data_IF_722667685286
#
_entry.id   IF_722667685286
#
_cell.length_a   1.000
_cell.length_b   1.000
_cell.length_c   1.000
_cell.angle_alpha   90.00
_cell.angle_beta   90.00
_cell.angle_gamma   90.00
#
_symmetry.space_group_name_H-M   'P 1'
#
loop_
_entity.id
_entity.type
_entity.pdbx_description
1 polymer ?
#
# COMPACT_ATOMS: atom_id res chain seq x y z
N UNK A 1 5.64 24.13 8.92
CA UNK A 1 6.42 23.33 9.80
C UNK A 1 7.35 22.41 8.48
N UNK A 2 8.15 21.68 9.67
CA UNK A 2 9.47 21.09 9.29
C UNK A 2 8.80 19.77 8.81
N UNK A 3 8.94 18.87 7.76
CA UNK A 3 8.24 17.25 7.48
C UNK A 3 9.20 16.62 8.17
N UNK A 4 8.88 15.90 8.94
CA UNK A 4 10.21 14.57 9.30
C UNK A 4 9.69 13.57 8.67
N UNK A 5 10.55 12.65 8.02
CA UNK A 5 9.97 11.17 7.67
C UNK A 5 11.09 10.56 8.88
N UNK A 6 10.40 9.43 9.52
CA UNK A 6 11.50 9.04 10.26
C UNK A 6 11.13 7.10 10.76
N UNK A 7 11.67 6.34 11.28
CA UNK A 7 11.30 5.11 11.53
C UNK A 7 11.07 5.16 12.94
N UNK A 8 9.77 4.81 12.99
CA UNK A 8 9.36 4.86 14.41
C UNK A 8 9.05 3.54 15.35
N UNK A 9 8.40 3.14 16.49
CA UNK A 9 7.75 1.51 16.96
C UNK A 9 6.78 1.99 17.91
N UNK A 10 5.84 2.03 18.01
CA UNK A 10 4.84 2.53 19.19
C UNK A 10 4.96 1.83 20.24
N UNK A 11 5.25 1.83 21.18
CA UNK A 11 5.61 1.20 22.46
C UNK A 11 4.21 1.09 23.45
N UNK A 12 3.57 2.24 23.23
CA UNK A 12 2.00 2.23 24.48
C UNK A 12 1.03 3.50 23.20
N UNK A 13 0.22 3.08 23.21
CA UNK A 13 -1.30 3.67 22.79
C UNK A 13 -2.08 4.70 24.28
N UNK A 14 -1.65 5.87 24.21
CA UNK A 14 -1.79 6.98 24.95
C UNK A 14 -3.54 7.24 25.20
N UNK A 15 -4.46 6.91 23.81
CA UNK A 15 -5.59 7.02 23.80
C UNK A 15 -6.08 6.51 22.27
N UNK A 16 -7.30 6.35 22.38
CA UNK A 16 -8.30 6.41 23.73
C UNK A 16 -8.00 4.75 24.99
N UNK A 17 -8.51 5.55 25.63
CA UNK A 17 -8.37 4.62 26.97
C UNK A 17 -8.82 3.33 27.01
N UNK A 18 -10.30 3.27 26.24
CA UNK A 18 -10.78 1.91 26.34
C UNK A 18 -11.10 1.84 24.90
N UNK A 19 -11.77 0.37 24.32
CA UNK A 19 -11.59 0.07 22.57
C UNK A 19 -12.83 0.75 22.08
N UNK A 20 -11.71 1.43 21.24
CA UNK A 20 -12.68 2.53 20.24
C UNK A 20 -13.66 1.40 19.01
N UNK A 21 -14.78 2.21 18.92
CA UNK A 21 -15.46 0.93 18.36
C UNK A 21 -15.55 1.24 16.52
N UNK A 22 -14.22 2.31 15.96
CA UNK A 22 -14.03 2.86 14.68
C UNK A 22 -12.96 2.51 14.03
N UNK A 23 -12.42 2.08 13.10
CA UNK A 23 -10.71 1.43 12.69
C UNK A 23 -9.87 2.59 12.00
N UNK A 24 -10.53 4.11 12.28
CA UNK A 24 -9.88 5.13 11.80
C UNK A 24 -10.16 6.15 12.76
N UNK A 25 -10.10 6.45 14.22
CA UNK A 25 -10.06 6.85 15.25
C UNK A 25 -8.61 7.58 15.20
N UNK A 26 -9.03 9.03 16.01
CA UNK A 26 -7.65 9.85 16.29
C UNK A 26 -7.30 8.77 17.52
N UNK A 27 -5.95 8.82 16.96
CA UNK A 27 -5.10 8.34 18.45
C UNK A 27 -3.77 8.90 18.65
N UNK A 28 -3.37 8.36 19.86
CA UNK A 28 -2.01 9.12 20.42
C UNK A 28 -1.42 7.81 20.76
N UNK A 29 0.04 7.71 19.93
CA UNK A 29 1.15 6.87 20.62
C UNK A 29 1.99 7.79 21.39
N UNK A 30 2.54 6.78 22.01
CA UNK A 30 4.05 6.66 22.56
C UNK A 30 4.84 6.01 21.72
N UNK A 31 6.20 6.45 21.31
CA UNK A 31 6.87 5.48 20.30
C UNK A 31 8.53 6.07 20.52
N UNK A 32 9.52 5.09 20.28
CA UNK A 32 10.97 5.28 19.89
C UNK A 32 10.91 5.60 18.58
N UNK A 33 12.17 5.73 18.41
CA UNK A 33 13.05 6.36 17.22
C UNK A 33 14.24 6.49 17.33
N UNK A 34 15.05 6.19 16.65
CA UNK A 34 16.46 6.29 16.62
C UNK A 34 17.04 7.99 15.54
N UNK A 35 15.95 8.62 15.08
CA UNK A 35 15.62 9.72 14.44
C UNK A 35 16.49 10.43 15.21
N UNK A 36 17.20 11.36 14.64
CA UNK A 36 18.21 12.38 15.23
C UNK A 36 17.05 14.29 15.36
N UNK A 37 16.02 13.86 14.25
CA UNK A 37 15.19 14.62 13.77
C UNK A 37 14.09 15.01 14.37
N UNK A 38 14.25 14.32 15.84
CA UNK A 38 12.95 14.43 16.79
C UNK A 38 13.12 14.81 17.96
N UNK A 39 12.60 15.60 18.78
CA UNK A 39 12.88 16.01 20.31
C UNK A 39 12.08 14.67 21.40
N UNK A 40 12.87 13.82 21.77
CA UNK A 40 12.91 12.91 22.83
C UNK A 40 12.28 13.60 24.24
N UNK A 41 10.98 13.01 24.49
CA UNK A 41 10.52 13.33 26.00
C UNK A 41 11.41 13.00 27.37
N UNK A 42 10.99 13.71 27.83
CA UNK A 42 12.41 12.91 29.75
C UNK A 42 12.08 11.86 29.39
N UNK A 43 11.11 10.62 29.07
CA UNK A 43 10.39 9.17 28.93
C UNK A 43 11.77 8.60 28.10
N UNK A 44 12.39 9.04 26.90
CA UNK A 44 13.07 8.68 26.07
C UNK A 44 12.52 8.63 24.48
N UNK A 45 10.95 8.68 24.52
CA UNK A 45 10.20 8.39 23.33
C UNK A 45 9.28 9.96 22.74
N UNK A 46 9.20 9.77 21.69
CA UNK A 46 8.02 10.83 21.24
C UNK A 46 6.92 10.30 20.99
N UNK A 47 5.82 11.17 21.31
CA UNK A 47 3.78 11.53 20.89
C UNK A 47 3.56 11.60 19.57
N UNK A 48 2.85 10.57 19.20
CA UNK A 48 2.96 10.69 17.44
C UNK A 48 1.53 10.49 17.63
N UNK A 49 0.06 11.58 17.50
CA UNK A 49 -1.49 11.66 16.98
C UNK A 49 -1.36 12.16 16.10
N UNK A 50 -2.72 11.35 15.97
CA UNK A 50 -3.57 12.19 14.27
C UNK A 50 -5.00 11.09 14.18
N UNK A 51 -5.46 10.77 13.00
CA UNK A 51 -6.62 9.78 12.68
C UNK A 51 -5.29 8.81 11.51
N UNK A 52 -5.27 8.01 12.64
CA UNK A 52 -4.29 6.43 12.00
C UNK A 52 -5.11 5.31 12.23
N UNK A 53 -4.95 4.08 11.54
CA UNK A 53 -4.86 2.93 12.34
C UNK A 53 -4.20 2.57 13.08
N UNK A 54 -5.02 1.32 13.86
CA UNK A 54 -4.62 0.76 14.66
C UNK A 54 -3.07 0.44 14.38
N UNK A 55 -2.00 0.91 14.87
CA UNK A 55 -0.54 0.75 14.92
C UNK A 55 -0.32 -0.70 15.76
N UNK A 56 0.47 -1.61 15.64
CA UNK A 56 1.24 -2.98 16.76
C UNK A 56 2.21 -2.09 17.53
N UNK A 57 2.24 -2.68 18.31
CA UNK A 57 3.16 -2.39 19.39
C UNK A 57 4.48 -3.00 19.35
N UNK A 58 5.47 -2.44 19.40
CA UNK A 58 6.98 -3.26 18.80
C UNK A 58 6.99 -3.14 17.72
N UNK A 59 6.11 -3.27 16.13
CA UNK A 59 6.51 -3.24 15.23
C UNK A 59 6.69 -1.65 15.36
N UNK A 60 7.83 -1.61 13.86
CA UNK A 60 8.38 -0.62 13.45
C UNK A 60 7.57 -0.10 11.57
N UNK A 61 7.26 0.89 11.50
CA UNK A 61 6.75 1.63 10.77
C UNK A 61 7.20 3.05 10.43
N UNK A 62 7.13 3.14 9.45
CA UNK A 62 7.72 4.58 8.28
C UNK A 62 6.48 5.20 8.66
N UNK A 63 6.81 6.50 9.35
CA UNK A 63 6.07 7.60 9.57
C UNK A 63 6.63 9.13 8.92
N UNK A 64 5.84 9.49 8.21
CA UNK A 64 5.93 11.29 8.06
C UNK A 64 4.75 11.99 9.12
N UNK A 65 5.55 12.91 9.73
CA UNK A 65 5.09 13.35 11.02
C UNK A 65 5.48 15.07 11.20
N UNK A 66 4.87 16.38 11.76
CA UNK A 66 5.61 17.44 11.52
C UNK A 66 5.07 17.96 13.16
N UNK A 67 5.88 18.58 13.99
CA UNK A 67 6.04 18.85 14.79
C UNK A 67 4.72 19.57 14.79
N UNK A 68 3.53 19.65 16.24
CA UNK A 68 2.37 20.39 17.17
C UNK A 68 2.63 20.86 17.84
N UNK A 69 2.77 20.73 18.92
CA UNK A 69 3.71 21.52 20.08
C UNK A 69 3.86 20.61 21.07
N UNK A 70 5.07 21.40 21.34
CA UNK A 70 5.96 21.05 22.68
C UNK A 70 5.05 21.30 23.86
N UNK A 71 4.61 20.48 24.93
CA UNK A 71 3.78 20.72 26.50
C UNK A 71 5.16 20.74 27.22
N UNK A 72 5.28 21.03 28.28
CA UNK A 72 5.80 21.24 29.78
C UNK A 72 5.65 20.52 30.12
N UNK A 73 4.73 19.59 30.29
CA UNK A 73 4.87 18.10 31.43
C UNK A 73 5.19 17.08 30.06
N UNK A 74 5.08 17.04 29.05
CA UNK A 74 4.46 16.11 28.67
C UNK A 74 5.60 15.86 26.92
N UNK A 75 6.44 16.92 26.78
CA UNK A 75 7.84 17.15 25.67
C UNK A 75 6.91 17.34 24.36
N UNK A 76 7.59 17.59 23.14
CA UNK A 76 7.49 17.66 21.47
C UNK A 76 6.38 16.49 21.08
N UNK A 77 5.01 16.82 20.41
CA UNK A 77 4.18 15.97 20.20
C UNK A 77 4.07 16.45 18.90
N UNK A 78 3.78 15.55 17.84
CA UNK A 78 4.00 15.71 16.15
C UNK A 78 2.78 14.89 15.62
N UNK A 79 2.22 15.28 14.70
CA UNK A 79 0.56 14.78 14.19
C UNK A 79 1.24 13.88 13.12
N UNK A 80 0.58 12.80 12.83
CA UNK A 80 0.68 11.92 11.47
C UNK A 80 0.34 12.17 10.15
N UNK A 81 1.03 12.37 9.67
CA UNK A 81 0.48 12.56 8.35
C UNK A 81 0.38 11.45 7.25
N UNK A 82 1.62 10.48 7.50
CA UNK A 82 1.10 8.91 6.92
C UNK A 82 1.78 8.54 7.27
N UNK A 83 1.80 6.86 7.95
CA UNK A 83 2.02 5.92 8.67
C UNK A 83 1.92 4.94 8.30
N UNK A 84 2.61 4.28 7.57
CA UNK A 84 2.77 2.81 6.65
C UNK A 84 3.88 1.51 7.14
N UNK A 85 3.39 0.67 6.59
CA UNK A 85 4.58 -0.53 7.05
C UNK A 85 4.96 -1.13 5.29
N UNK A 86 6.00 -1.56 4.82
CA UNK A 86 6.85 -1.78 3.61
C UNK A 86 5.87 -3.31 3.34
N UNK A 87 5.62 -3.41 2.00
CA UNK A 87 5.21 -5.19 1.34
C UNK A 87 5.65 -6.29 1.93
N UNK A 88 5.16 -7.59 1.98
CA UNK A 88 3.54 -8.30 1.71
C UNK A 88 3.53 -8.26 3.51
N UNK A 89 2.10 -8.29 4.34
CA UNK A 89 1.53 -7.61 5.42
C UNK A 89 1.81 -8.61 6.16
N UNK A 90 1.99 -10.11 6.00
CA UNK A 90 2.70 -11.44 7.29
C UNK A 90 3.90 -12.12 7.22
N UNK A 91 4.90 -12.06 8.31
CA UNK A 91 5.69 -13.22 8.27
C UNK A 91 5.41 -14.38 7.15
N UNK A 92 3.82 -14.87 7.42
CA UNK A 92 4.06 -16.10 6.78
C UNK A 92 3.35 -15.84 5.69
N UNK A 93 2.76 -14.59 4.96
CA UNK A 93 3.13 -14.09 3.03
C UNK A 93 3.93 -13.81 2.83
N UNK A 94 5.02 -13.53 3.53
CA UNK A 94 6.48 -13.20 3.32
C UNK A 94 7.44 -14.83 2.39
N UNK A 95 7.06 -15.24 3.58
CA UNK A 95 7.56 -16.62 3.59
C UNK A 95 7.02 -17.70 2.57
N UNK A 96 5.95 -17.79 2.62
CA UNK A 96 4.87 -17.85 1.24
C UNK A 96 5.88 -17.81 -0.33
N UNK A 97 5.84 -16.01 -0.35
CA UNK A 97 6.11 -15.11 -1.66
C UNK A 97 7.76 -15.69 -1.53
N UNK A 98 8.78 -15.50 -0.39
CA UNK A 98 10.15 -16.46 -0.54
C UNK A 98 10.34 -17.65 -1.07
N UNK A 99 9.37 -18.46 -0.54
CA UNK A 99 9.19 -20.01 -0.80
C UNK A 99 8.91 -19.97 -2.57
N UNK A 100 8.30 -19.61 -3.12
CA UNK A 100 8.25 -19.52 -4.44
C UNK A 100 9.84 -19.29 -5.44
N UNK A 101 10.65 -18.75 -4.17
CA UNK A 101 11.51 -18.18 -5.23
C UNK A 101 12.78 -18.66 -4.74
N UNK A 102 12.77 -19.69 -3.84
CA UNK A 102 14.02 -20.39 -2.58
C UNK A 102 13.46 -21.87 -2.91
N UNK A 103 14.65 -22.56 -2.51
CA UNK A 103 14.55 -24.19 -2.12
C UNK A 103 14.36 -23.99 -0.61
N UNK A 104 13.54 -25.08 0.03
CA UNK A 104 13.28 -24.60 1.31
C UNK A 104 14.22 -25.13 2.34
N UNK A 105 15.46 -25.34 1.89
CA UNK A 105 16.75 -25.19 2.51
C UNK A 105 17.36 -24.18 2.44
N UNK A 106 16.92 -23.38 1.81
CA UNK A 106 17.26 -21.84 1.26
C UNK A 106 16.65 -21.53 2.16
N UNK A 107 14.92 -21.41 2.19
CA UNK A 107 13.95 -20.20 3.48
C UNK A 107 14.34 -20.98 4.19
N UNK A 108 14.72 -21.96 4.89
CA UNK A 108 15.02 -22.73 6.70
C UNK A 108 15.69 -21.83 6.99
N UNK A 109 17.31 -21.78 5.90
CA UNK A 109 18.40 -21.10 6.43
C UNK A 109 18.20 -19.77 6.42
N UNK A 110 17.84 -18.97 5.89
CA UNK A 110 16.98 -17.38 5.54
C UNK A 110 16.57 -17.04 6.82
N UNK A 111 15.14 -17.80 7.29
CA UNK A 111 14.60 -17.25 8.62
C UNK A 111 14.91 -18.08 9.89
N UNK A 112 16.45 -18.82 9.47
CA UNK A 112 17.50 -19.17 10.89
C UNK A 112 18.28 -17.80 11.12
N UNK A 113 18.66 -17.12 9.88
CA UNK A 113 19.59 -16.09 10.05
C UNK A 113 19.07 -14.98 10.43
N UNK A 114 17.60 -15.18 9.47
CA UNK A 114 16.62 -13.55 10.13
C UNK A 114 15.26 -13.99 10.08
N UNK A 115 14.98 -14.50 11.83
CA UNK A 115 14.04 -14.95 12.24
C UNK A 115 12.25 -14.11 11.77
N UNK A 116 12.59 -13.02 12.13
CA UNK A 116 11.42 -11.54 12.22
C UNK A 116 11.91 -10.75 11.66
N UNK A 117 13.01 -10.18 10.47
CA UNK A 117 13.47 -9.51 9.44
C UNK A 117 12.63 -9.57 7.95
N UNK A 118 12.07 -8.31 7.64
CA UNK A 118 11.41 -8.52 6.54
C UNK A 118 12.78 -8.74 5.56
N UNK A 119 12.98 -9.82 5.01
CA UNK A 119 13.82 -10.64 3.98
C UNK A 119 13.89 -10.17 2.90
N UNK A 120 12.30 -9.47 2.23
CA UNK A 120 11.85 -9.20 0.92
C UNK A 120 12.93 -7.59 0.68
N UNK A 121 12.49 -6.54 1.99
CA UNK A 121 13.32 -5.68 1.90
C UNK A 121 14.87 -5.33 2.06
N UNK A 122 15.27 -5.91 2.92
CA UNK A 122 16.41 -6.56 2.74
C UNK A 122 17.06 -6.91 1.77
N UNK A 123 16.94 -7.60 0.59
CA UNK A 123 17.20 -7.96 -0.79
C UNK A 123 16.94 -6.63 -1.54
N UNK A 124 15.94 -5.92 -1.58
CA UNK A 124 15.54 -4.87 -2.56
C UNK A 124 16.84 -3.86 -2.09
N UNK A 125 16.92 -3.58 -0.88
CA UNK A 125 17.82 -2.36 -0.44
C UNK A 125 19.12 -2.58 -0.07
N UNK A 126 19.59 -3.90 -0.35
CA UNK A 126 20.97 -4.35 -0.47
C UNK A 126 21.67 -4.41 0.62
N UNK A 127 20.46 -4.61 1.85
CA UNK A 127 20.80 -5.13 3.41
C UNK A 127 20.47 -6.33 3.68
N UNK A 128 20.48 -7.05 2.38
CA UNK A 128 20.75 -8.72 3.00
C UNK A 128 22.00 -9.20 3.09
N UNK A 129 22.48 -9.90 3.94
CA UNK A 129 24.09 -10.25 3.88
C UNK A 129 23.75 -11.26 3.65
N UNK A 130 24.13 -12.03 2.20
CA UNK A 130 24.10 -13.47 1.72
C UNK A 130 25.48 -14.41 2.09
N UNK A 131 26.30 -13.63 2.60
CA UNK A 131 27.37 -14.53 3.05
C UNK A 131 27.55 -15.35 4.24
N UNK A 132 26.08 -14.42 5.25
CA UNK A 132 26.04 -15.08 6.49
C UNK A 132 24.64 -16.82 6.19
N UNK A 133 24.40 -16.69 5.26
CA UNK A 133 23.14 -17.45 5.01
C UNK A 133 23.72 -18.98 4.45
N UNK A 134 23.53 -19.99 4.81
CA UNK A 134 24.14 -20.98 4.06
C UNK A 134 23.13 -21.36 2.71
N UNK A 135 23.87 -21.92 1.76
CA UNK A 135 22.74 -22.49 0.32
C UNK A 135 22.83 -21.14 -0.37
N UNK A 136 23.84 -19.66 -0.22
CA UNK A 136 23.36 -18.32 -0.87
C UNK A 136 25.38 -18.37 -1.23
N UNK A 137 25.18 -18.64 -2.65
CA UNK A 137 26.24 -17.99 -2.96
C UNK A 137 26.16 -16.32 -3.76
N UNK A 138 26.97 -15.81 -4.53
CA UNK A 138 26.63 -14.70 -4.78
C UNK A 138 25.85 -14.68 -6.03
N UNK A 139 25.89 -15.77 -7.04
CA UNK A 139 25.08 -15.58 -8.14
C UNK A 139 23.94 -16.31 -7.69
N UNK A 140 23.52 -17.11 -6.34
CA UNK A 140 22.36 -17.31 -5.99
C UNK A 140 21.21 -16.56 -5.43
N UNK A 141 21.91 -15.21 -4.85
CA UNK A 141 21.73 -14.37 -4.53
C UNK A 141 21.30 -13.31 -5.00
N UNK A 142 22.41 -13.07 -6.74
CA UNK A 142 21.56 -12.17 -7.31
C UNK A 142 20.29 -12.30 -7.78
N UNK A 143 20.68 -13.91 -8.57
CA UNK A 143 19.21 -14.71 -9.26
C UNK A 143 18.30 -14.39 -8.04
N UNK A 144 17.42 -14.25 -6.92
CA UNK A 144 16.73 -14.14 -6.19
C UNK A 144 16.13 -12.84 -6.52
N UNK A 145 17.78 -11.48 -5.79
CA UNK A 145 17.33 -10.35 -5.79
C UNK A 145 16.68 -9.83 -7.67
N UNK A 146 16.91 -10.20 -8.34
CA UNK A 146 16.37 -9.87 -9.64
C UNK A 146 15.16 -10.70 -9.35
N UNK A 147 14.94 -11.28 -9.14
CA UNK A 147 13.40 -12.02 -9.26
C UNK A 147 12.33 -11.50 -8.82
N UNK A 148 12.65 -10.96 -7.46
CA UNK A 148 12.39 -10.30 -6.54
C UNK A 148 11.85 -9.13 -6.96
N UNK A 149 13.12 -7.80 -7.43
CA UNK A 149 12.67 -7.03 -8.59
C UNK A 149 11.71 -7.01 -9.46
N UNK A 150 11.96 -7.96 -10.32
CA UNK A 150 11.17 -8.08 -11.21
C UNK A 150 9.31 -8.37 -10.91
N UNK A 151 9.57 -9.65 -9.83
CA UNK A 151 7.86 -9.69 -9.40
C UNK A 151 7.43 -8.43 -8.85
N UNK A 152 7.86 -7.48 -8.45
CA UNK A 152 7.19 -6.27 -7.65
C UNK A 152 7.23 -5.29 -8.49
N UNK A 153 8.14 -5.30 -9.63
CA UNK A 153 7.88 -3.85 -10.58
C UNK A 153 7.13 -4.14 -11.70
N UNK A 154 6.60 -5.26 -11.72
CA UNK A 154 5.62 -5.87 -12.93
C UNK A 154 4.29 -5.02 -12.99
N UNK A 155 3.90 -4.67 -12.39
CA UNK A 155 2.57 -3.72 -12.19
C UNK A 155 2.71 -2.52 -12.64
N UNK A 156 3.87 -1.91 -11.98
CA UNK A 156 4.21 -0.31 -12.55
C UNK A 156 4.91 0.15 -13.84
N UNK A 157 5.53 -1.05 -13.84
CA UNK A 157 5.97 -0.90 -15.71
C UNK A 157 5.32 -0.88 -16.54
N UNK A 158 4.15 -1.65 -16.77
CA UNK A 158 2.87 -2.06 -17.25
C UNK A 158 1.91 -0.51 -17.30
N UNK A 159 2.09 -0.48 -16.02
CA UNK A 159 1.14 0.58 -15.88
C UNK A 159 2.41 2.02 -16.57
N UNK A 160 3.44 2.27 -16.79
CA UNK A 160 3.91 3.43 -17.36
C UNK A 160 4.28 2.86 -19.16
N UNK A 161 4.54 1.47 -19.26
CA UNK A 161 4.38 1.38 -20.57
C UNK A 161 2.91 1.88 -21.21
N UNK A 162 1.26 1.21 -20.78
CA UNK A 162 0.11 1.57 -21.19
C UNK A 162 -0.05 3.20 -21.41
N UNK A 163 0.10 3.55 -19.84
CA UNK A 163 0.09 5.38 -19.86
C UNK A 163 0.75 5.91 -21.49
N UNK A 164 2.27 5.21 -21.72
CA UNK A 164 2.72 5.71 -22.51
C UNK A 164 1.81 5.35 -24.36
N UNK A 165 1.26 4.48 -24.50
CA UNK A 165 0.72 4.24 -25.62
C UNK A 165 -0.21 5.13 -25.54
N UNK A 166 -0.94 4.65 -24.80
CA UNK A 166 -2.43 5.33 -24.50
C UNK A 166 -3.34 6.82 -24.09
N UNK A 167 -1.98 6.84 -22.84
CA UNK A 167 -2.22 8.43 -22.70
C UNK A 167 -0.81 9.44 -22.63
N UNK A 168 -0.27 9.54 -24.06
CA UNK A 168 1.38 10.17 -24.18
C UNK A 168 1.40 10.78 -23.87
N UNK A 169 2.66 11.59 -23.20
CA UNK A 169 2.74 13.02 -23.47
C UNK A 169 2.73 14.06 -24.58
N UNK A 170 2.14 14.98 -24.00
CA UNK A 170 1.69 16.36 -25.31
C UNK A 170 1.75 17.13 -24.35
N UNK A 171 2.06 18.72 -25.54
CA UNK A 171 2.25 19.59 -25.16
C UNK A 171 1.38 20.47 -24.22
N UNK A 172 -0.16 20.31 -25.02
CA UNK A 172 -1.49 20.42 -24.35
C UNK A 172 -1.78 19.93 -23.21
N UNK A 173 -1.56 18.88 -22.97
CA UNK A 173 -1.77 17.85 -21.51
C UNK A 173 -1.23 18.65 -20.07
N UNK A 174 -1.67 18.72 -19.03
CA UNK A 174 -1.22 19.14 -18.22
C UNK A 174 -1.18 17.34 -17.43
N UNK A 175 0.42 17.91 -16.60
CA UNK A 175 0.91 16.52 -16.02
C UNK A 175 1.83 16.80 -14.86
N UNK A 176 1.82 16.20 -13.86
CA UNK A 176 2.71 16.52 -12.29
C UNK A 176 3.66 15.19 -12.20
N UNK A 177 4.40 15.54 -11.90
CA UNK A 177 5.90 14.25 -11.92
C UNK A 177 5.59 14.58 -10.08
N UNK A 178 6.07 13.54 -9.60
CA UNK A 178 6.11 12.78 -8.34
C UNK A 178 6.82 11.85 -8.17
N UNK A 179 7.63 11.83 -6.54
CA UNK A 179 8.12 10.45 -6.37
C UNK A 179 9.56 11.09 -5.85
N UNK A 180 10.45 9.54 -5.65
CA UNK A 180 12.29 10.00 -5.99
C UNK A 180 12.64 10.21 -7.16
N UNK A 181 12.94 11.26 -7.28
CA UNK A 181 13.94 11.75 -8.85
C UNK A 181 13.01 11.99 -9.57
N UNK A 182 11.64 12.24 -9.35
CA UNK A 182 10.29 12.30 -10.16
C UNK A 182 10.24 11.49 -11.20
N UNK A 183 10.08 10.06 -11.05
CA UNK A 183 10.62 9.04 -11.49
C UNK A 183 8.52 8.67 -11.90
N UNK A 184 7.73 9.10 -11.54
CA UNK A 184 6.27 9.04 -11.54
C UNK A 184 5.65 10.00 -12.39
N UNK A 185 5.09 9.88 -13.35
CA UNK A 185 3.73 10.73 -13.94
C UNK A 185 2.25 10.59 -13.85
N UNK A 186 1.74 11.57 -12.98
CA UNK A 186 0.30 11.74 -13.33
C UNK A 186 0.00 12.86 -14.49
N UNK A 187 -1.21 12.44 -15.11
CA UNK A 187 -1.36 13.07 -16.44
C UNK A 187 -3.13 13.65 -16.41
N UNK A 188 -3.30 14.60 -17.12
CA UNK A 188 -4.82 14.91 -17.17
C UNK A 188 -5.43 13.47 -18.11
N UNK A 189 -6.20 12.58 -17.91
CA UNK A 189 -7.00 11.56 -18.86
C UNK A 189 -6.35 9.83 -18.00
N UNK A 190 -5.70 10.59 -16.81
CA UNK A 190 -5.01 8.79 -16.41
C UNK A 190 -5.56 8.20 -15.61
N UNK A 191 -5.64 6.90 -15.49
CA UNK A 191 -6.80 6.24 -14.40
C UNK A 191 -5.58 5.93 -13.21
N UNK A 192 -6.46 6.39 -12.07
CA UNK A 192 -5.96 5.92 -10.60
C UNK A 192 -6.43 5.39 -9.78
N UNK A 193 -5.85 4.95 -8.77
CA UNK A 193 -6.26 4.20 -7.97
C UNK A 193 -6.22 4.46 -6.64
N UNK A 194 -7.23 5.44 -5.70
CA UNK A 194 -7.20 5.95 -3.86
C UNK A 194 -6.21 4.58 -3.42
N UNK A 195 -5.35 4.73 -2.91
CA UNK A 195 -4.84 3.63 -1.47
C UNK A 195 -4.90 3.83 -0.29
N UNK A 196 -5.42 4.64 0.21
CA UNK A 196 -5.89 5.12 1.24
C UNK A 196 -7.35 5.70 1.57
N UNK A 197 -7.43 5.27 2.91
CA UNK A 197 -8.99 5.43 3.29
C UNK A 197 -9.36 7.07 3.85
N UNK A 198 -9.97 7.74 3.29
CA UNK A 198 -10.46 8.84 3.26
C UNK A 198 -11.79 9.39 3.82
N UNK A 199 -11.96 10.02 4.45
CA UNK A 199 -13.94 9.62 4.97
C UNK A 199 -14.23 11.46 5.08
N UNK A 200 -15.33 11.62 5.09
CA UNK A 200 -16.04 13.15 5.00
C UNK A 200 -15.05 13.95 4.28
N UNK A 201 -14.67 13.72 2.52
CA UNK A 201 -14.10 14.28 2.50
C UNK A 201 -14.97 15.18 1.55
N UNK A 202 -14.04 16.77 1.56
CA UNK A 202 -15.50 17.71 0.73
C UNK A 202 -15.22 17.23 -0.53
N UNK A 203 -16.22 16.83 -1.49
CA UNK A 203 -16.23 16.76 -2.91
C UNK A 203 -16.01 18.35 -3.51
N UNK A 204 -15.89 18.57 -5.10
CA UNK A 204 -16.00 19.90 -5.20
C UNK A 204 -17.24 20.47 -5.38
N UNK A 205 -18.42 19.83 -4.91
CA UNK A 205 -19.54 20.30 -4.71
C UNK A 205 -19.55 20.65 -3.08
N UNK A 206 -18.73 20.52 -2.28
CA UNK A 206 -19.11 20.82 -0.80
C UNK A 206 -19.81 19.98 -0.14
N UNK A 207 -20.11 18.46 -0.54
CA UNK A 207 -20.75 17.27 0.49
C UNK A 207 -19.71 16.69 0.39
N UNK A 208 -19.56 16.21 1.51
CA UNK A 208 -18.83 15.16 2.57
C UNK A 208 -19.35 13.99 2.56
N UNK A 209 -18.27 13.06 1.55
CA UNK A 209 -18.66 12.20 0.62
C UNK A 209 -17.28 10.80 1.21
N UNK A 210 -17.22 9.50 1.36
CA UNK A 210 -16.02 9.05 1.57
C UNK A 210 -15.49 8.47 0.33
N UNK A 211 -13.67 8.29 0.27
CA UNK A 211 -13.24 7.77 -0.45
C UNK A 211 -12.05 6.53 0.19
N UNK A 212 -12.40 5.38 -0.35
CA UNK A 212 -11.81 4.19 0.24
C UNK A 212 -10.84 3.59 -0.64
N UNK A 213 -9.74 2.93 -0.38
CA UNK A 213 -8.86 2.15 -0.82
C UNK A 213 -9.60 1.07 -1.72
N UNK A 214 -8.93 1.14 -2.90
CA UNK A 214 -9.39 0.27 -3.88
C UNK A 214 -10.04 1.47 -5.04
N UNK A 215 -10.65 2.56 -4.58
CA UNK A 215 -11.74 3.27 -5.85
C UNK A 215 -11.24 3.78 -6.54
N UNK A 216 -12.00 3.61 -7.80
CA UNK A 216 -11.06 3.87 -9.31
C UNK A 216 -11.46 5.53 -9.49
N UNK A 217 -10.24 6.46 -9.70
CA UNK A 217 -11.08 7.37 -9.97
C UNK A 217 -9.97 7.72 -11.91
N UNK A 218 -10.32 8.66 -12.38
CA UNK A 218 -9.77 9.20 -13.54
C UNK A 218 -9.10 11.09 -13.46
N UNK A 219 -8.31 11.18 -13.92
CA UNK A 219 -7.64 12.13 -13.51
C UNK A 219 -8.83 13.38 -14.22
N UNK A 220 -9.31 14.19 -14.33
CA UNK A 220 -9.86 15.54 -14.74
C UNK A 220 -8.99 16.78 -15.04
N UNK A 221 -8.40 17.06 -14.46
CA UNK A 221 -7.89 18.19 -14.38
C UNK A 221 -6.26 18.30 -13.33
N UNK A 222 -5.29 19.32 -13.55
CA UNK A 222 -4.24 19.59 -12.59
C UNK A 222 -4.36 20.88 -12.67
N UNK A 223 -3.89 22.06 -11.61
CA UNK A 223 -4.22 22.71 -11.10
C UNK A 223 -2.99 23.42 -10.73
N UNK A 224 -1.95 24.25 -11.47
CA UNK A 224 -0.61 24.62 -10.42
C UNK A 224 -0.70 25.93 -9.93
N UNK A 225 -1.17 26.79 -10.41
CA UNK A 225 -1.38 27.54 -9.46
C UNK A 225 -2.36 28.85 -10.39
N UNK A 226 -3.16 29.97 -9.87
CA UNK A 226 -3.96 30.95 -10.79
C UNK A 226 -2.96 31.53 -11.28
N UNK A 227 -2.98 32.32 -12.77
CA UNK A 227 -2.55 33.07 -13.05
C UNK A 227 -2.30 34.32 -12.86
N UNK A 228 -2.99 34.99 -11.70
CA UNK A 228 -3.68 36.09 -11.10
C UNK A 228 -4.28 35.90 -9.92
N UNK A 229 -3.63 36.22 -8.76
CA UNK A 229 -4.10 36.48 -7.37
C UNK A 229 -2.78 36.60 -6.27
N UNK A 230 -3.40 37.20 -5.24
CA UNK A 230 -2.25 37.76 -4.27
C UNK A 230 -3.42 37.52 -2.89
N UNK A 231 -4.44 36.67 -3.32
CA UNK A 231 -5.40 36.19 -2.32
C UNK A 231 -4.59 34.82 -1.52
N UNK A 232 -4.62 35.13 0.33
CA UNK A 232 -4.49 33.97 0.97
C UNK A 232 -5.64 32.67 0.86
N UNK A 233 -4.70 31.61 0.62
CA UNK A 233 -5.31 30.07 0.09
C UNK A 233 -6.73 29.68 1.23
N UNK A 234 -6.95 30.12 2.52
CA UNK A 234 -7.75 30.12 3.43
C UNK A 234 -9.09 30.65 2.63
N UNK A 235 -9.57 31.45 1.74
CA UNK A 235 -10.52 32.31 0.89
C UNK A 235 -11.28 31.24 0.15
N UNK A 236 -10.44 30.60 -0.37
CA UNK A 236 -10.59 29.87 -2.27
C UNK A 236 -11.76 28.47 -1.42
N UNK A 237 -12.75 28.11 -2.70
CA UNK A 237 -13.41 26.81 -2.66
C UNK A 237 -11.94 26.01 -2.90
N UNK A 238 -12.95 24.77 -2.55
CA UNK A 238 -11.75 23.45 -2.82
C UNK A 238 -11.16 23.76 -4.05
N UNK A 239 -12.81 23.88 -5.35
CA UNK A 239 -12.48 23.55 -6.79
C UNK A 239 -11.20 25.03 -7.29
N UNK A 240 -11.09 25.89 -6.48
CA UNK A 240 -9.87 27.04 -7.03
C UNK A 240 -8.54 26.84 -6.42
N UNK A 241 -8.32 25.81 -5.54
CA UNK A 241 -7.34 25.40 -4.92
C UNK A 241 -6.02 24.92 -5.92
N UNK A 242 -5.00 25.25 -6.07
CA UNK A 242 -3.95 24.03 -6.77
C UNK A 242 -4.13 22.38 -6.15
N UNK A 243 -3.87 21.86 -6.78
CA UNK A 243 -4.13 20.49 -6.83
C UNK A 243 -4.33 19.31 -8.12
N UNK A 244 -4.72 18.51 -7.93
CA UNK A 244 -4.94 17.24 -8.63
C UNK A 244 -6.32 16.80 -8.58
N UNK A 245 -7.22 17.30 -9.66
CA UNK A 245 -8.99 17.41 -9.64
C UNK A 245 -9.12 15.63 -10.39
N UNK A 246 -10.08 14.86 -9.50
CA UNK A 246 -9.83 13.52 -10.05
C UNK A 246 -11.37 13.07 -9.72
N UNK A 247 -12.06 12.56 -10.60
CA UNK A 247 -13.33 11.53 -10.64
C UNK A 247 -13.57 10.99 -10.12
N UNK A 248 -14.04 10.38 -9.01
CA UNK A 248 -14.46 8.67 -8.84
C UNK A 248 -15.85 8.98 -8.88
N UNK A 249 -16.47 7.69 -8.81
CA UNK A 249 -17.96 7.64 -8.96
C UNK A 249 -18.98 8.09 -7.66
N UNK A 250 -17.73 8.43 -6.59
CA UNK A 250 -18.75 9.28 -6.09
C UNK A 250 -18.82 10.70 -6.01
N UNK A 251 -17.92 10.99 -6.82
CA UNK A 251 -18.42 12.89 -6.82
C UNK A 251 -16.62 12.88 -7.90
N UNK A 252 -16.18 14.69 -7.67
CA UNK A 252 -15.01 15.12 -7.98
C UNK A 252 -14.59 15.94 -7.03
N UNK A 253 -13.02 15.39 -6.73
CA UNK A 253 -12.05 15.93 -5.53
C UNK A 253 -10.86 16.62 -5.83
N UNK A 254 -10.62 17.15 -5.35
CA UNK A 254 -9.03 17.73 -4.93
C UNK A 254 -8.28 16.99 -4.36
N UNK A 255 -7.04 16.34 -4.63
CA UNK A 255 -6.22 15.50 -3.99
C UNK A 255 -4.92 17.07 -4.10
N UNK A 256 -4.45 17.38 -2.91
CA UNK A 256 -3.34 18.21 -3.11
C UNK A 256 -1.80 17.34 -3.69
N UNK A 257 -1.19 18.23 -4.07
CA UNK A 257 0.07 17.56 -4.72
C UNK A 257 1.30 16.84 -4.18
N UNK A 258 0.76 17.66 -2.32
CA UNK A 258 1.58 16.91 -1.34
C UNK A 258 1.15 15.50 -1.00
N UNK A 259 -0.25 14.68 -1.40
CA UNK A 259 -0.97 13.99 -1.37
C UNK A 259 -0.98 12.88 -2.30
N UNK A 260 -0.58 13.34 -3.52
CA UNK A 260 0.04 12.87 -4.49
C UNK A 260 0.74 11.19 -4.54
N UNK A 261 1.22 10.99 -3.54
CA UNK A 261 1.96 9.39 -3.42
C UNK A 261 1.00 8.68 -2.93
N UNK A 262 -0.32 8.94 -2.41
CA UNK A 262 -1.16 8.11 -2.38
C UNK A 262 -2.73 7.53 -3.03
N UNK A 263 -1.48 8.02 -4.33
CA UNK A 263 -2.32 7.53 -5.65
C UNK A 263 -1.31 6.61 -6.39
N UNK A 264 -1.64 5.05 -7.02
CA UNK A 264 -1.23 3.89 -7.91
C UNK A 264 -2.07 4.84 -9.34
N UNK A 265 -1.24 4.23 -10.29
CA UNK A 265 -1.51 4.33 -11.71
C UNK A 265 -2.83 2.94 -11.76
N UNK A 266 -3.67 3.37 -12.35
CA UNK A 266 -5.17 2.19 -12.23
C UNK A 266 -5.11 1.77 -13.36
N UNK A 267 -3.96 2.36 -14.44
CA UNK A 267 -4.22 1.33 -15.66
C UNK A 267 -4.59 -0.25 -15.82
N UNK A 268 -3.69 -0.78 -15.20
CA UNK A 268 -3.51 -2.19 -14.52
C UNK A 268 -3.27 -2.33 -12.90
N UNK A 269 -3.77 -3.57 -12.77
CA UNK A 269 -4.28 -3.92 -11.13
C UNK A 269 -3.43 -5.15 -10.74
N UNK A 270 -3.17 -5.73 -9.78
CA UNK A 270 -3.08 -7.22 -9.57
C UNK A 270 -4.05 -7.62 -9.69
N UNK A 271 -4.22 -8.98 -9.39
CA UNK A 271 -5.50 -10.11 -9.21
C UNK A 271 -6.56 -9.94 -8.13
N UNK A 272 -5.53 -9.57 -6.81
CA UNK A 272 -5.90 -9.14 -5.50
C UNK A 272 -6.73 -7.85 -5.20
N UNK A 273 -6.07 -6.74 -5.91
CA UNK A 273 -6.92 -5.67 -6.08
C UNK A 273 -7.95 -5.47 -6.64
N UNK A 274 -7.82 -6.16 -7.29
CA UNK A 274 -9.23 -6.44 -8.29
C UNK A 274 -10.39 -7.25 -8.00
N UNK A 275 -10.34 -7.56 -6.81
CA UNK A 275 -11.26 -8.61 -6.01
C UNK A 275 -12.49 -7.95 -5.82
N UNK A 276 -13.77 -8.45 -5.77
CA UNK A 276 -14.83 -7.55 -5.56
C UNK A 276 -15.48 -6.47 -6.98
N UNK A 277 -14.50 -6.26 -8.10
CA UNK A 277 -14.64 -5.36 -9.29
C UNK A 277 -15.34 -6.09 -9.93
N UNK A 278 -15.99 -5.81 -11.14
CA UNK A 278 -16.16 -6.20 -12.14
C UNK A 278 -16.21 -5.38 -13.70
N UNK A 279 -15.55 -5.96 -14.43
CA UNK A 279 -15.47 -5.14 -15.86
C UNK A 279 -16.32 -5.76 -16.89
N UNK A 280 -17.21 -5.09 -18.02
CA UNK A 280 -17.20 -5.36 -19.41
C UNK A 280 -16.49 -6.16 -20.14
N UNK A 281 -15.26 -6.23 -20.18
CA UNK A 281 -13.86 -6.92 -20.40
C UNK A 281 -12.96 -6.66 -19.78
N UNK A 282 -12.28 -7.79 -19.48
CA UNK A 282 -10.71 -7.73 -18.38
C UNK A 282 -9.74 -8.73 -19.52
N UNK A 283 -8.61 -8.28 -19.71
CA UNK A 283 -7.10 -8.79 -20.35
C UNK A 283 -6.28 -9.27 -18.76
N UNK A 284 -5.89 -9.88 -19.01
CA UNK A 284 -5.52 -10.54 -17.59
C UNK A 284 -4.04 -11.22 -18.20
N UNK A 285 -2.68 -10.89 -17.26
CA UNK A 285 -1.81 -11.28 -17.55
C UNK A 285 -1.19 -11.78 -16.66
N UNK A 286 -0.24 -13.00 -16.94
CA UNK A 286 0.01 -13.82 -16.49
C UNK A 286 1.15 -14.78 -16.97
N UNK A 287 2.88 -13.87 -17.02
CA UNK A 287 3.74 -14.26 -17.01
C UNK A 287 4.34 -15.66 -16.81
N UNK A 288 5.29 -16.36 -16.97
CA UNK A 288 5.61 -17.35 -16.91
C UNK A 288 6.63 -17.46 -15.16
N UNK A 289 7.11 -16.21 -15.05
CA UNK A 289 7.63 -15.27 -14.02
C UNK A 289 7.00 -15.92 -12.52
N UNK A 290 5.85 -15.29 -12.95
CA UNK A 290 4.62 -15.79 -11.85
C UNK A 290 3.88 -17.05 -11.46
N UNK A 291 4.67 -18.12 -12.37
CA UNK A 291 4.01 -19.12 -12.09
C UNK A 291 3.69 -20.16 -11.10
N UNK A 292 4.66 -19.70 -9.67
CA UNK A 292 4.56 -20.29 -8.46
C UNK A 292 3.79 -19.71 -7.86
N UNK A 293 3.32 -18.40 -7.96
CA UNK A 293 2.25 -17.63 -7.22
C UNK A 293 0.88 -17.72 -7.63
N UNK A 294 0.68 -18.18 -9.02
CA UNK A 294 -0.37 -18.46 -9.66
C UNK A 294 -0.98 -19.68 -9.31
N UNK A 295 -2.49 -20.07 -8.99
CA UNK A 295 -2.92 -20.58 -8.38
C UNK A 295 -4.49 -21.15 -9.25
N UNK A 296 -5.35 -22.45 -9.47
CA UNK A 296 -6.27 -21.98 -10.18
C UNK A 296 -7.29 -21.47 -9.62
N UNK A 297 -7.59 -20.91 -8.09
CA UNK A 297 -8.16 -20.03 -7.98
C UNK A 297 -8.16 -18.32 -8.23
N UNK A 298 -7.10 -18.13 -8.44
CA UNK A 298 -6.17 -16.77 -8.77
C UNK A 298 -6.78 -16.84 -9.99
N UNK A 299 -6.55 -17.89 -10.79
CA UNK A 299 -7.11 -17.46 -12.14
C UNK A 299 -8.90 -17.40 -12.60
N UNK A 300 -9.00 -18.45 -11.81
CA UNK A 300 -10.70 -18.08 -11.47
C UNK A 300 -11.02 -16.98 -11.18
N UNK A 301 -9.88 -16.34 -10.18
CA UNK A 301 -10.56 -15.25 -9.82
C UNK A 301 -10.62 -13.92 -10.88
N UNK A 302 -9.49 -14.10 -11.75
CA UNK A 302 -9.17 -13.08 -12.33
C UNK A 302 -10.03 -13.15 -14.02
N UNK A 303 -10.75 -14.04 -14.07
CA UNK A 303 -11.01 -14.76 -15.21
C UNK A 303 -13.04 -14.04 -14.81
N UNK A 304 -13.10 -14.34 -13.80
CA UNK A 304 -14.81 -13.52 -13.25
C UNK A 304 -15.02 -12.31 -12.81
N UNK A 305 -13.60 -11.85 -12.66
CA UNK A 305 -13.92 -10.52 -13.46
C UNK A 305 -14.42 -9.72 -14.60
N UNK A 306 -14.61 -10.31 -15.64
CA UNK A 306 -14.85 -10.32 -16.98
C UNK A 306 -16.22 -10.38 -16.82
N UNK A 307 -17.38 -9.43 -17.09
CA UNK A 307 -18.78 -9.74 -17.65
C UNK A 307 -19.57 -10.34 -18.62
N UNK A 308 -18.43 -9.82 -19.98
CA UNK A 308 -18.99 -10.55 -21.43
C UNK A 308 -17.60 -10.91 -22.04
N UNK A 309 -16.03 -10.17 -22.11
CA UNK A 309 -15.12 -10.93 -22.89
C UNK A 309 -14.03 -11.02 -21.32
N UNK A 310 -13.52 -12.01 -21.68
CA UNK A 310 -11.89 -12.59 -20.46
C UNK A 310 -11.03 -12.57 -21.80
N UNK A 311 -9.93 -12.08 -21.36
CA UNK A 311 -8.70 -12.62 -22.22
C UNK A 311 -7.54 -12.64 -21.49
N UNK A 312 -7.26 -14.03 -21.17
CA UNK A 312 -5.96 -14.79 -20.65
C UNK A 312 -4.75 -14.25 -21.49
N UNK A 313 -3.82 -13.74 -21.27
CA UNK A 313 -2.11 -13.35 -21.80
C UNK A 313 -1.79 -14.21 -20.82
N UNK A 314 -0.92 -15.17 -21.17
CA UNK A 314 0.03 -16.27 -20.69
C UNK A 314 0.15 -17.52 -21.54
N UNK A 315 1.24 -18.19 -20.96
CA UNK A 315 1.78 -19.31 -21.71
C UNK A 315 0.99 -20.71 -21.44
N UNK A 316 0.72 -21.97 -22.36
CA UNK A 316 0.07 -23.36 -21.50
C UNK A 316 0.95 -23.67 -20.52
N UNK A 317 2.53 -23.85 -19.94
CA UNK A 317 2.70 -24.25 -19.06
C UNK A 317 2.48 -23.59 -17.88
N UNK A 318 2.04 -21.94 -18.06
CA UNK A 318 2.00 -21.33 -16.57
C UNK A 318 0.36 -21.88 -15.91
N UNK A 319 -0.27 -22.09 -17.26
CA UNK A 319 -1.74 -22.25 -16.96
C UNK A 319 -1.84 -23.65 -16.44
N UNK A 320 -0.79 -24.50 -16.86
CA UNK A 320 -1.10 -26.29 -16.79
C UNK A 320 -0.25 -26.20 -15.29
N UNK A 321 0.41 -25.64 -14.81
CA UNK A 321 0.97 -25.33 -13.69
C UNK A 321 0.09 -25.00 -12.34
N UNK A 322 -0.61 -24.06 -12.62
CA UNK A 322 -1.99 -22.97 -11.95
C UNK A 322 -2.97 -24.01 -11.52
N UNK A 323 -3.40 -24.68 -12.70
CA UNK A 323 -4.73 -25.80 -12.29
C UNK A 323 -4.49 -26.77 -11.90
N UNK A 324 -3.25 -27.65 -11.37
CA UNK A 324 -3.00 -28.15 -10.51
C UNK A 324 -2.29 -27.80 -9.34
N UNK A 325 -1.96 -26.61 -8.41
CA UNK A 325 -1.87 -25.83 -7.97
C UNK A 325 -3.65 -25.15 -7.02
N UNK A 326 -4.51 -26.09 -6.43
CA UNK A 326 -5.84 -25.71 -5.98
C UNK A 326 -4.73 -25.53 -4.43
N UNK A 327 -5.51 -24.45 -4.18
CA UNK A 327 -4.66 -23.82 -3.00
C UNK A 327 -5.99 -24.72 -2.00
N UNK A 328 -4.79 -25.21 -0.69
CA UNK A 328 -5.54 -25.96 0.78
C UNK A 328 -6.73 -24.96 0.93
N UNK A 329 -7.47 -25.22 1.19
CA UNK A 329 -8.80 -24.23 2.06
C UNK A 329 -8.74 -24.69 3.59
N UNK A 330 -7.24 -25.32 3.87
CA UNK A 330 -7.08 -26.11 5.17
C UNK A 330 -6.64 -24.62 6.23
N UNK A 331 -7.68 -23.64 6.33
CA UNK A 331 -7.28 -23.11 6.98
C UNK A 331 -6.93 -23.27 8.70
N UNK A 332 -6.38 -23.03 9.48
CA UNK A 332 -6.12 -23.35 10.92
C UNK A 332 -7.43 -22.72 11.09
N UNK A 333 -8.53 -22.71 11.82
CA UNK A 333 -9.34 -21.52 12.29
C UNK A 333 -9.94 -22.41 13.59
N UNK A 334 -10.11 -22.03 14.58
CA UNK A 334 -11.23 -22.67 15.26
C UNK A 334 -12.71 -22.34 15.60
N UNK A 335 -13.09 -21.31 14.28
CA UNK A 335 -14.02 -21.06 14.44
C UNK A 335 -15.38 -22.09 13.96
N UNK A 336 -15.00 -23.57 13.31
CA UNK A 336 -16.03 -24.63 12.97
C UNK A 336 -16.07 -25.44 14.47
N UNK A 337 -15.25 -25.27 15.20
CA UNK A 337 -14.96 -25.84 16.52
C UNK A 337 -16.02 -25.24 17.67
N UNK A 338 -15.87 -23.88 17.78
CA UNK A 338 -16.01 -22.61 18.61
C UNK A 338 -18.43 -22.72 17.92
N UNK A 339 -18.63 -22.92 16.61
CA UNK A 339 -20.05 -22.65 16.31
C UNK A 339 -20.76 -24.20 16.92
N UNK A 340 -19.57 -25.44 16.92
CA UNK A 340 -20.31 -26.58 17.02
C UNK A 340 -20.33 -26.98 18.71
N UNK A 341 -19.54 -25.98 19.50
CA UNK A 341 -19.69 -25.99 21.06
C UNK A 341 -20.86 -25.06 21.88
N UNK A 342 -21.21 -24.27 20.70
CA UNK A 342 -22.29 -22.97 21.24
C UNK A 342 -23.83 -24.03 20.72
N UNK A 343 -23.89 -25.20 20.13
CA UNK A 343 -25.19 -26.13 19.71
C UNK A 343 -25.33 -27.00 21.09
N UNK A 344 -24.06 -27.70 22.03
CA UNK A 344 -24.28 -28.17 23.06
C UNK A 344 -24.90 -27.24 24.39
N UNK A 345 -24.67 -26.12 24.15
CA UNK A 345 -24.94 -25.38 25.60
C UNK A 345 -26.49 -25.15 25.19
N UNK A 346 -27.02 -25.17 23.92
CA UNK A 346 -28.46 -24.35 23.39
C UNK A 346 -29.42 -25.73 24.05
N UNK A 347 -29.08 -26.86 23.94
CA UNK A 347 -30.12 -27.73 24.76
C UNK A 347 -29.99 -28.44 26.16
N UNK A 348 -29.08 -27.74 27.00
CA UNK A 348 -28.92 -27.85 28.51
C UNK A 348 -30.07 -26.22 28.61
#
# INVERSE_FOLDING_TARGET
MSLIELKLTPERMMYPKSEALNKNDFRIYACTSDSADVEKNGFGNISIKGIMQRLELGTEYTAQITLDKIDPKYGASYNVLSIYQDVPETLDGQREFLATLMTEMQLEEVYKTYPDADVIDLILNDKFDYKQVKYFGEKTYLKIKHRIKENIVGTVQINKYIQSIVNPECENKKQHEYGKDNDNVIRVGDFVLNTVNMYQVKNLEESSVDIVNGDAGKVLDIKFEDDKRDDDDEDLLEREKKGIIIGFDSGAFRIDFNDVFQLLAGWCRTGHKAQGDSAPAVLSIVDRSHKFQVSANMLYTMLTRAKKKGILITQSETINFAIRKVESKRRNTHLCELLKHTEAVADE
#
